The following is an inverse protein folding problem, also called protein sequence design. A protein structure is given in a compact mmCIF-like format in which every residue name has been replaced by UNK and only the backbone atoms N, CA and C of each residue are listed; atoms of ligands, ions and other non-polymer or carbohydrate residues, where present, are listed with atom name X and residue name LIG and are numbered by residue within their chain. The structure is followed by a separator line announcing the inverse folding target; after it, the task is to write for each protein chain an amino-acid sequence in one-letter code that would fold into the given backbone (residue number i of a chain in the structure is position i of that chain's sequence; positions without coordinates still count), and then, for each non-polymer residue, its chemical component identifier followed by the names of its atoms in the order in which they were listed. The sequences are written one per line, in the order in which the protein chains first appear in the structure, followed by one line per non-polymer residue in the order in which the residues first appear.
data_IF_479648846911
#
_entry.id   IF_479648846911
#
_cell.length_a   1.000
_cell.length_b   1.000
_cell.length_c   1.000
_cell.angle_alpha   90.00
_cell.angle_beta   90.00
_cell.angle_gamma   90.00
#
_symmetry.space_group_name_H-M   'P 1'
#
loop_
_entity.id
_entity.type
_entity.pdbx_description
1 polymer ?
#
# COMPACT_ATOMS: atom_id res chain seq x y z
N UNK A 1 -11.75 -38.61 -31.01
CA UNK A 1 -11.28 -37.58 -30.63
C UNK A 1 -10.86 -37.26 -28.74
N UNK A 2 -9.96 -36.84 -28.27
CA UNK A 2 -9.66 -37.06 -27.01
C UNK A 2 -10.76 -36.22 -26.29
N UNK A 3 -11.73 -36.00 -25.56
CA UNK A 3 -12.06 -35.57 -24.66
C UNK A 3 -11.48 -34.05 -23.83
N UNK A 4 -11.48 -32.68 -24.36
CA UNK A 4 -10.92 -31.88 -23.92
C UNK A 4 -11.85 -31.75 -22.55
N UNK A 5 -11.02 -31.91 -21.26
CA UNK A 5 -11.53 -31.73 -19.96
C UNK A 5 -11.87 -29.81 -19.42
N UNK A 6 -13.36 -29.90 -19.89
CA UNK A 6 -14.06 -28.56 -19.81
C UNK A 6 -13.93 -28.68 -18.27
N UNK A 7 -13.30 -28.36 -17.36
CA UNK A 7 -14.04 -27.80 -15.90
C UNK A 7 -13.13 -26.83 -15.27
N UNK A 8 -12.98 -25.55 -15.10
CA UNK A 8 -12.25 -24.91 -14.28
C UNK A 8 -12.81 -25.81 -13.13
N UNK A 9 -11.75 -26.02 -12.23
CA UNK A 9 -11.57 -26.39 -10.66
C UNK A 9 -12.05 -25.07 -10.02
N UNK A 10 -13.54 -25.07 -9.29
CA UNK A 10 -13.78 -24.09 -8.68
C UNK A 10 -12.92 -23.35 -7.77
N UNK A 11 -12.92 -22.03 -8.39
CA UNK A 11 -11.70 -21.62 -7.02
C UNK A 11 -12.13 -21.47 -5.60
N UNK A 12 -11.32 -21.92 -4.90
CA UNK A 12 -11.41 -21.56 -3.22
C UNK A 12 -12.50 -20.18 -3.22
N UNK A 13 -13.80 -20.56 -2.26
CA UNK A 13 -14.23 -18.98 -1.77
C UNK A 13 -13.18 -18.24 -0.83
N UNK A 14 -12.13 -18.34 0.05
CA UNK A 14 -10.64 -17.71 0.05
C UNK A 14 -10.21 -17.10 -0.93
N UNK A 15 -9.91 -17.93 -2.51
CA UNK A 15 -9.42 -17.50 -3.14
C UNK A 15 -9.81 -16.85 -3.74
N UNK A 16 -11.42 -16.88 -3.99
CA UNK A 16 -12.02 -15.52 -4.59
C UNK A 16 -12.25 -14.17 -4.19
N UNK A 17 -12.08 -14.46 -2.59
CA UNK A 17 -12.22 -13.04 -1.64
C UNK A 17 -11.20 -12.46 -1.89
N UNK A 18 -9.53 -13.17 -1.93
CA UNK A 18 -8.32 -12.45 -2.14
C UNK A 18 -8.16 -11.78 -3.32
N UNK A 19 -8.43 -12.10 -4.70
CA UNK A 19 -8.95 -11.50 -6.17
C UNK A 19 -10.03 -10.63 -6.08
N UNK A 20 -10.77 -11.05 -5.37
CA UNK A 20 -11.71 -8.98 -5.34
C UNK A 20 -11.35 -7.97 -4.76
N UNK A 21 -10.58 -8.51 -3.63
CA UNK A 21 -9.51 -7.52 -2.43
C UNK A 21 -8.64 -6.75 -3.17
N UNK A 22 -7.49 -7.51 -3.97
CA UNK A 22 -6.54 -7.21 -5.22
C UNK A 22 -7.02 -6.44 -6.10
N UNK A 23 -8.62 -6.76 -6.82
CA UNK A 23 -9.14 -5.73 -8.13
C UNK A 23 -9.34 -4.48 -7.66
N UNK A 24 -10.41 -4.83 -6.18
CA UNK A 24 -10.88 -3.50 -5.46
C UNK A 24 -9.42 -2.41 -5.38
N UNK A 25 -8.25 -3.33 -4.53
CA UNK A 25 -7.18 -2.20 -4.67
C UNK A 25 -6.29 -1.86 -5.98
N UNK A 26 -6.59 -2.16 -6.67
CA UNK A 26 -6.06 -2.16 -8.23
C UNK A 26 -6.99 -0.76 -8.46
N UNK A 27 -8.54 -1.03 -8.78
CA UNK A 27 -9.04 0.24 -8.73
C UNK A 27 -9.63 1.41 -8.26
N UNK A 28 -8.80 1.29 -6.98
CA UNK A 28 -9.10 2.64 -6.29
C UNK A 28 -7.17 2.96 -6.25
N UNK A 29 -6.67 2.43 -6.74
CA UNK A 29 -5.26 3.35 -7.75
C UNK A 29 -5.36 4.34 -8.36
N UNK A 30 -4.90 5.66 -8.17
CA UNK A 30 -5.02 6.75 -9.10
C UNK A 30 -4.26 6.11 -10.62
N UNK A 31 -4.76 7.04 -11.02
CA UNK A 31 -4.48 6.44 -13.08
C UNK A 31 -2.53 6.39 -13.06
N UNK A 32 -1.86 7.36 -12.84
CA UNK A 32 -0.40 7.68 -12.82
C UNK A 32 0.28 6.50 -11.91
N UNK A 33 -0.03 5.71 -11.20
CA UNK A 33 0.26 4.30 -10.83
C UNK A 33 -0.40 3.25 -11.13
N UNK A 34 -1.78 3.20 -11.33
CA UNK A 34 -1.97 2.23 -12.32
C UNK A 34 -1.16 2.08 -13.78
N UNK A 35 -0.85 2.98 -14.41
CA UNK A 35 0.41 3.47 -15.16
C UNK A 35 1.69 2.64 -15.11
N UNK A 36 2.19 3.20 -13.53
CA UNK A 36 3.46 3.05 -13.59
C UNK A 36 3.24 1.37 -13.60
N UNK A 37 2.30 0.78 -12.51
CA UNK A 37 2.47 -0.48 -12.41
C UNK A 37 1.84 -1.75 -13.45
N UNK A 38 1.38 -0.68 -14.27
CA UNK A 38 1.76 -1.58 -15.95
C UNK A 38 2.63 -2.05 -16.30
N UNK A 39 3.68 -0.74 -16.73
CA UNK A 39 4.62 -0.67 -17.09
C UNK A 39 6.10 -1.57 -16.19
N UNK A 40 5.75 -1.89 -14.83
CA UNK A 40 6.58 -2.88 -14.29
C UNK A 40 5.73 -4.32 -14.77
N UNK A 41 4.60 -4.66 -14.85
CA UNK A 41 3.85 -5.61 -15.66
C UNK A 41 4.59 -6.18 -16.93
N UNK A 42 4.72 -4.87 -17.49
CA UNK A 42 5.27 -5.12 -19.47
C UNK A 42 6.73 -5.81 -18.65
N UNK A 43 6.96 -5.09 -17.87
CA UNK A 43 8.73 -5.42 -17.80
C UNK A 43 9.15 -6.84 -17.01
N UNK A 44 8.52 -7.01 -16.20
CA UNK A 44 8.41 -8.45 -15.41
C UNK A 44 8.37 -9.39 -16.48
N UNK A 45 6.73 -9.58 -17.37
CA UNK A 45 6.54 -9.81 -18.52
C UNK A 45 7.45 -10.10 -19.73
N UNK A 46 8.56 -9.66 -19.95
CA UNK A 46 9.55 -9.64 -20.99
C UNK A 46 10.92 -10.59 -20.31
N UNK A 47 10.93 -10.57 -19.34
CA UNK A 47 11.90 -11.60 -18.10
C UNK A 47 11.95 -13.16 -18.49
N UNK A 48 12.56 -13.88 -19.02
CA UNK A 48 12.70 -15.15 -18.97
C UNK A 48 12.01 -15.60 -17.74
N UNK A 49 11.41 -17.04 -18.27
CA UNK A 49 9.93 -17.29 -17.14
C UNK A 49 10.46 -17.76 -16.14
N UNK A 50 12.28 -18.28 -15.61
CA UNK A 50 12.91 -18.78 -14.50
C UNK A 50 13.00 -17.34 -13.51
N UNK A 51 13.19 -16.41 -14.41
CA UNK A 51 13.60 -15.24 -13.64
C UNK A 51 12.15 -14.73 -13.14
N UNK A 52 10.92 -14.86 -14.05
CA UNK A 52 9.72 -14.12 -13.57
C UNK A 52 9.16 -15.32 -12.25
N UNK A 53 9.83 -16.43 -12.46
CA UNK A 53 9.20 -17.30 -11.34
C UNK A 53 10.07 -17.15 -10.06
N UNK A 54 11.43 -16.63 -9.85
CA UNK A 54 12.24 -16.38 -9.06
C UNK A 54 11.79 -15.07 -8.63
N UNK A 55 11.32 -14.15 -9.08
CA UNK A 55 10.63 -12.82 -8.35
C UNK A 55 9.72 -12.76 -7.76
N UNK A 56 8.74 -14.03 -8.19
CA UNK A 56 7.19 -14.31 -7.40
C UNK A 56 7.32 -15.15 -6.19
N UNK A 57 8.40 -16.06 -6.17
CA UNK A 57 8.95 -16.55 -5.36
C UNK A 57 9.54 -15.71 -4.00
N UNK A 58 10.39 -15.17 -4.46
CA UNK A 58 10.93 -13.90 -3.62
C UNK A 58 10.02 -13.20 -2.79
N UNK A 59 8.83 -12.93 -3.74
CA UNK A 59 7.67 -11.60 -3.29
C UNK A 59 7.06 -12.68 -2.49
N UNK A 60 6.58 -14.17 -2.37
CA UNK A 60 5.45 -14.70 -1.78
C UNK A 60 6.56 -15.20 -0.58
N UNK A 61 7.74 -15.31 -0.25
CA UNK A 61 8.78 -15.10 0.86
C UNK A 61 8.47 -13.67 1.82
N UNK A 62 8.23 -12.73 1.35
CA UNK A 62 8.04 -11.32 2.02
C UNK A 62 6.60 -11.80 3.49
N UNK A 63 6.78 -11.10 4.53
CA UNK A 63 6.01 -10.58 4.96
C UNK A 63 4.25 -10.46 5.07
N UNK A 64 3.35 -11.29 5.23
CA UNK A 64 1.63 -10.52 4.63
C UNK A 64 1.62 -9.32 4.83
N UNK A 65 1.86 -8.78 5.89
CA UNK A 65 1.87 -7.16 6.21
C UNK A 65 2.57 -6.56 4.88
N UNK A 66 3.82 -6.93 4.85
CA UNK A 66 4.45 -6.54 3.37
C UNK A 66 3.91 -6.60 2.25
N UNK A 67 3.07 -7.44 2.12
CA UNK A 67 2.26 -8.01 0.83
C UNK A 67 1.40 -6.96 0.84
N UNK A 68 0.49 -6.38 2.37
CA UNK A 68 -0.58 -6.18 2.05
C UNK A 68 -0.36 -4.35 1.81
N UNK A 69 0.56 -4.07 2.45
CA UNK A 69 1.14 -2.52 2.37
C UNK A 69 1.47 -2.45 1.16
N UNK A 70 1.90 -3.39 -0.54
CA UNK A 70 1.87 -3.16 -2.25
C UNK A 70 0.27 -3.29 -2.11
N UNK A 71 -0.82 -3.57 -2.00
CA UNK A 71 -2.03 -2.87 -1.97
C UNK A 71 -2.46 -1.79 -2.28
N UNK A 72 -1.54 -0.97 -1.64
CA UNK A 72 -2.13 0.66 -1.55
C UNK A 72 -1.16 1.53 -2.69
N UNK A 73 -0.72 0.80 -3.62
CA UNK A 73 0.02 1.04 -5.03
C UNK A 73 1.87 1.54 -4.27
N UNK A 74 2.25 1.82 -5.70
CA UNK A 74 4.16 1.77 -5.40
C UNK A 74 4.94 2.95 -4.64
N UNK A 75 4.25 4.41 -4.60
CA UNK A 75 4.01 5.05 -3.78
C UNK A 75 3.89 5.17 -2.43
N UNK A 76 3.56 4.71 -2.05
CA UNK A 76 2.52 4.75 -0.13
C UNK A 76 3.35 3.32 0.11
N UNK A 77 2.81 2.21 -0.29
CA UNK A 77 2.84 0.68 -0.05
C UNK A 77 4.42 0.33 0.12
N UNK A 78 5.60 0.84 -0.13
CA UNK A 78 6.43 0.96 0.50
C UNK A 78 6.91 1.19 1.56
N UNK A 79 6.16 3.01 2.01
CA UNK A 79 6.15 2.89 3.29
C UNK A 79 5.42 3.09 4.28
N UNK A 80 4.12 2.21 4.17
CA UNK A 80 3.13 1.80 5.08
C UNK A 80 3.89 1.31 6.31
N UNK A 81 4.84 0.18 5.90
CA UNK A 81 5.17 -0.46 7.19
C UNK A 81 5.91 -0.17 8.09
N UNK A 82 6.64 1.13 7.58
CA UNK A 82 7.18 2.52 8.87
C UNK A 82 5.87 3.23 9.57
N UNK A 83 4.56 3.73 8.62
CA UNK A 83 3.51 4.18 8.88
C UNK A 83 2.38 3.29 9.52
N UNK A 84 2.53 2.07 9.96
CA UNK A 84 1.72 1.34 10.50
C UNK A 84 1.59 1.88 11.73
N UNK A 85 3.05 1.94 12.84
CA UNK A 85 2.51 2.84 13.81
C UNK A 85 1.18 3.89 13.90
N UNK A 86 1.04 4.75 13.23
CA UNK A 86 0.14 5.80 13.10
C UNK A 86 -0.91 5.26 12.58
N UNK A 87 -1.21 4.32 11.23
CA UNK A 87 -2.24 4.49 10.22
C UNK A 87 -2.48 2.78 10.11
N UNK A 88 -2.11 1.71 11.01
CA UNK A 88 -2.43 0.42 10.73
C UNK A 88 -3.74 0.22 11.03
N UNK A 89 -3.95 0.69 12.52
CA UNK A 89 -5.27 0.87 12.57
C UNK A 89 -6.30 2.00 12.91
N UNK A 90 -7.46 2.23 11.65
CA UNK A 90 -8.06 2.89 11.52
C UNK A 90 -9.73 2.58 11.07
N UNK A 91 -10.21 3.34 11.88
CA UNK A 91 -11.93 2.95 11.74
C UNK A 91 -12.31 2.88 9.97
N UNK A 92 -13.00 2.26 9.34
CA UNK A 92 -13.33 1.57 8.09
C UNK A 92 -13.99 3.24 7.33
N UNK A 93 -14.65 3.97 8.41
CA UNK A 93 -14.98 5.02 7.65
C UNK A 93 -13.87 5.98 7.57
N UNK A 94 -12.75 6.41 7.84
CA UNK A 94 -11.63 7.03 8.14
C UNK A 94 -10.49 6.46 7.45
N UNK A 95 -10.41 5.14 7.02
CA UNK A 95 -9.34 4.62 6.22
C UNK A 95 -9.56 5.20 4.29
N UNK A 96 -10.54 5.61 4.12
CA UNK A 96 -10.07 6.28 2.39
C UNK A 96 -9.89 7.77 2.31
N UNK A 97 -10.32 8.55 3.37
CA UNK A 97 -10.06 9.62 3.46
C UNK A 97 -8.31 9.84 4.31
N UNK A 98 -7.94 9.30 5.16
CA UNK A 98 -6.36 9.04 5.48
C UNK A 98 -5.62 8.75 4.02
N UNK A 99 -5.67 7.69 3.32
CA UNK A 99 -5.06 7.40 2.04
C UNK A 99 -5.15 8.30 1.19
N UNK A 100 -6.49 8.73 0.87
CA UNK A 100 -6.49 10.24 -0.26
C UNK A 100 -5.17 11.27 -0.12
N UNK A 101 -4.99 11.63 1.75
CA UNK A 101 -4.44 12.27 2.06
C UNK A 101 -2.64 12.19 2.06
N UNK A 102 -2.33 10.74 2.21
CA UNK A 102 -1.30 10.17 2.26
C UNK A 102 -0.93 9.77 1.03
N UNK A 103 -1.61 9.57 -0.41
CA UNK A 103 -1.29 9.71 -1.56
C UNK A 103 -0.99 11.00 -2.09
N UNK A 104 -0.98 11.93 -1.79
CA UNK A 104 -0.57 13.50 -1.81
C UNK A 104 0.32 14.37 -1.38
N UNK A 105 0.97 13.30 -0.41
CA UNK A 105 2.89 13.38 0.35
C UNK A 105 3.78 13.38 -0.66
N UNK A 106 3.91 13.81 -1.41
CA UNK A 106 5.73 13.56 -1.71
C UNK A 106 6.39 12.74 -0.91
N UNK A 107 8.16 12.30 -1.01
CA UNK A 107 8.71 11.34 -0.80
C UNK A 107 9.47 11.71 0.00
N UNK A 108 9.63 13.11 0.31
CA UNK A 108 9.99 13.65 1.25
C UNK A 108 9.09 13.88 2.74
N UNK A 109 8.22 14.30 2.41
CA UNK A 109 7.49 14.10 3.62
C UNK A 109 6.73 12.68 4.08
N UNK A 110 6.69 11.74 3.28
CA UNK A 110 6.48 10.53 3.91
C UNK A 110 7.40 10.15 4.64
N UNK A 111 8.78 9.96 4.22
CA UNK A 111 9.99 10.04 4.44
C UNK A 111 10.05 10.78 6.30
N UNK A 112 9.82 12.06 6.52
CA UNK A 112 9.15 12.57 7.54
C UNK A 112 8.14 12.44 8.59
N UNK A 113 7.04 11.85 7.66
CA UNK A 113 6.06 11.23 8.15
C UNK A 113 6.38 9.98 8.80
N UNK A 114 7.25 8.59 8.21
CA UNK A 114 7.52 7.73 9.28
C UNK A 114 8.92 8.08 9.95
N UNK A 115 9.29 8.72 10.44
CA UNK A 115 10.32 9.28 11.13
C UNK A 115 9.05 9.56 12.55
N UNK A 116 8.16 10.62 12.73
CA UNK A 116 6.72 11.26 13.30
C UNK A 116 6.11 9.34 14.00
N UNK A 117 6.04 9.08 12.84
CA UNK A 117 5.24 7.18 13.40
C UNK A 117 5.91 6.65 14.25
N UNK A 118 7.54 6.42 14.06
CA UNK A 118 8.32 5.73 14.43
C UNK A 118 8.57 6.53 15.81
N UNK A 119 8.50 7.62 16.47
CA UNK A 119 8.94 8.35 18.10
C UNK A 119 7.39 8.33 18.44
N UNK A 120 6.09 8.61 18.00
CA UNK A 120 5.14 8.97 18.50
C UNK A 120 4.29 7.20 19.31
N UNK A 121 4.68 7.69 20.98
CA UNK A 121 4.19 6.36 21.93
C UNK A 121 2.88 6.23 21.55
N UNK A 122 2.45 5.24 21.63
CA UNK A 122 1.50 4.16 21.33
C UNK A 122 0.01 5.47 21.95
N UNK A 123 0.29 6.10 23.38
CA UNK A 123 -0.98 6.52 23.84
C UNK A 123 -1.31 7.52 23.11
N UNK A 124 -0.39 8.33 22.47
CA UNK A 124 -0.50 9.52 21.37
C UNK A 124 -0.59 9.58 20.17
N UNK A 125 -0.99 8.29 19.43
CA UNK A 125 -0.67 8.08 18.14
C UNK A 125 -2.38 8.79 17.51
N UNK A 126 -3.11 8.51 18.33
CA UNK A 126 -4.73 9.19 17.88
C UNK A 126 -4.59 10.63 18.04
N UNK A 127 -4.05 11.15 18.85
CA UNK A 127 -3.95 12.65 18.80
C UNK A 127 -3.13 13.09 17.58
N UNK A 128 -1.68 12.66 17.47
CA UNK A 128 -1.02 13.00 16.09
C UNK A 128 -1.74 12.45 14.30
N UNK A 129 -2.12 11.39 14.55
CA UNK A 129 -3.19 11.31 13.54
C UNK A 129 -4.30 12.36 13.49
N UNK A 130 -4.83 12.50 14.65
CA UNK A 130 -5.98 12.80 14.05
C UNK A 130 -6.06 14.57 13.87
N UNK A 131 -4.22 15.13 14.39
CA UNK A 131 -3.80 16.54 14.08
C UNK A 131 -3.54 16.95 12.64
N UNK A 132 -2.82 15.70 12.43
CA UNK A 132 -1.79 15.72 11.22
C UNK A 132 -3.12 15.28 9.79
N UNK A 133 -4.37 14.65 9.94
CA UNK A 133 -5.24 14.46 9.01
C UNK A 133 -6.19 15.76 8.98
N UNK A 134 -6.20 16.41 10.13
CA UNK A 134 -7.05 17.73 10.03
C UNK A 134 -6.47 18.69 9.36
N UNK A 135 -4.95 18.81 8.78
CA UNK A 135 -4.63 19.82 8.17
C UNK A 135 -4.52 19.79 6.77
N UNK A 136 -4.71 21.45 6.59
CA UNK A 136 -4.71 21.78 5.39
C UNK A 136 -3.49 21.51 4.26
N UNK A 137 -3.81 21.42 2.97
CA UNK A 137 -2.44 20.87 2.19
C UNK A 137 -1.20 21.65 2.61
N UNK A 138 -1.29 22.29 2.14
CA UNK A 138 -0.70 23.57 2.88
C UNK A 138 0.23 23.37 4.09
N UNK A 139 -0.55 23.21 4.85
CA UNK A 139 0.49 23.35 6.21
C UNK A 139 1.13 22.17 6.70
N UNK A 140 0.74 21.06 5.73
CA UNK A 140 1.60 19.48 6.13
C UNK A 140 3.26 19.62 6.33
N UNK A 141 3.39 20.36 5.41
CA UNK A 141 5.48 20.54 5.13
C UNK A 141 5.86 21.02 6.52
N UNK A 142 5.23 21.76 6.92
CA UNK A 142 5.65 22.80 7.86
C UNK A 142 4.70 22.02 9.45
N UNK A 143 4.10 21.18 9.38
CA UNK A 143 4.20 20.06 10.71
C UNK A 143 4.86 19.03 11.06
N UNK A 144 5.20 18.76 9.79
CA UNK A 144 6.58 17.77 9.40
C UNK A 144 7.44 17.72 10.21
N UNK A 145 7.61 19.16 9.47
CA UNK A 145 9.05 19.63 9.81
C UNK A 145 9.35 19.71 11.65
N UNK A 146 8.25 20.43 11.83
CA UNK A 146 8.00 20.75 13.58
C UNK A 146 8.62 18.96 14.17
N UNK A 147 7.18 18.49 13.72
CA UNK A 147 7.26 17.15 14.64
C UNK A 147 8.36 16.00 14.44
N UNK A 148 9.19 16.60 13.19
CA UNK A 148 10.55 15.44 13.06
C UNK A 148 11.66 15.78 13.36
N UNK A 149 11.47 17.54 14.48
CA UNK A 149 12.51 18.22 15.43
C UNK A 149 12.90 18.10 16.51
N UNK A 150 11.56 17.53 17.02
CA UNK A 150 11.21 17.17 18.46
C UNK A 150 11.31 15.83 18.86
#
# INVERSE_FOLDING_TARGET
APAIPATPAALDPAQLRELRSRYAAWQALPEPERARVGEAARRIAALPPAQQQALRERFAQQDQRFRDGWLLGPQLGQWFPKLQGLFGYLPAEQREPALAILRQLNVDQLAQLSLVAQRTPPQERDQVRAQFLALAPAARDAWLKQNVGH
#
